data_IF_343721268066
#
_entry.id   IF_343721268066
#
_cell.length_a   1.000
_cell.length_b   1.000
_cell.length_c   1.000
_cell.angle_alpha   90.00
_cell.angle_beta   90.00
_cell.angle_gamma   90.00
#
_symmetry.space_group_name_H-M   'P 1'
#
loop_
_entity.id
_entity.type
_entity.pdbx_description
1 polymer ?
#
# COMPACT_ATOMS: atom_id res chain seq x y z
N UNK A 1 -14.84 -0.53 -4.50
CA UNK A 1 -14.34 -0.02 -3.07
C UNK A 1 -12.76 1.03 -3.40
N UNK A 2 -13.10 1.85 -2.42
CA UNK A 2 -11.83 2.42 -2.50
C UNK A 2 -10.43 1.73 -2.62
N UNK A 3 -10.38 1.16 -1.95
CA UNK A 3 -8.90 0.09 -2.04
C UNK A 3 -8.60 -0.27 -3.55
N UNK A 4 -9.28 -1.14 -3.83
CA UNK A 4 -9.04 -1.47 -5.22
C UNK A 4 -9.40 -0.04 -5.96
N UNK A 5 -9.98 0.95 -5.89
CA UNK A 5 -9.30 2.15 -7.10
C UNK A 5 -7.79 2.32 -6.49
N UNK A 6 -7.63 2.99 -5.99
CA UNK A 6 -6.17 3.21 -4.98
C UNK A 6 -5.34 2.34 -5.84
N UNK A 7 -5.37 0.84 -5.74
CA UNK A 7 -4.49 -0.31 -5.85
C UNK A 7 -4.22 0.02 -7.62
N UNK A 8 -5.24 -0.18 -8.22
CA UNK A 8 -5.26 0.25 -9.66
C UNK A 8 -4.40 1.68 -10.21
N UNK A 9 -4.52 2.57 -9.35
CA UNK A 9 -4.16 3.59 -9.69
C UNK A 9 -2.83 3.86 -9.64
N UNK A 10 -2.20 3.11 -8.10
CA UNK A 10 -0.78 2.74 -8.02
C UNK A 10 -0.39 1.86 -8.77
N UNK A 11 -0.87 0.84 -9.77
CA UNK A 11 -0.06 -0.19 -10.75
C UNK A 11 -0.17 0.73 -11.95
N UNK A 12 -0.93 2.08 -12.11
CA UNK A 12 -0.58 1.83 -13.49
C UNK A 12 0.66 3.51 -13.29
N UNK A 13 0.19 4.22 -11.95
CA UNK A 13 1.74 5.15 -11.93
C UNK A 13 2.76 4.40 -11.76
N UNK A 14 3.14 3.00 -11.09
CA UNK A 14 4.47 2.55 -11.03
C UNK A 14 4.99 1.71 -12.69
N UNK A 15 3.41 1.64 -13.72
CA UNK A 15 3.90 1.41 -15.09
C UNK A 15 4.23 2.40 -15.62
N UNK A 16 3.90 3.45 -15.66
CA UNK A 16 4.57 4.57 -16.29
C UNK A 16 5.94 4.79 -15.36
N UNK A 17 6.38 4.85 -14.00
CA UNK A 17 7.76 5.02 -13.62
C UNK A 17 8.67 3.69 -14.02
N UNK A 18 8.05 2.69 -14.63
CA UNK A 18 8.94 1.55 -14.93
C UNK A 18 9.56 1.57 -16.33
N UNK A 19 9.37 2.17 -17.44
CA UNK A 19 9.21 2.79 -18.56
C UNK A 19 10.57 3.80 -18.24
N UNK A 20 10.92 4.75 -17.34
CA UNK A 20 12.26 5.18 -17.32
C UNK A 20 13.15 4.58 -17.42
N UNK A 21 14.33 5.60 -18.29
CA UNK A 21 15.63 4.00 -18.37
C UNK A 21 15.90 4.76 -16.87
N UNK A 22 16.48 6.37 -16.89
CA UNK A 22 17.38 6.98 -15.81
C UNK A 22 16.71 6.50 -14.43
N UNK A 23 17.62 5.59 -13.95
CA UNK A 23 17.91 5.29 -12.59
C UNK A 23 17.38 6.12 -11.15
N UNK A 24 17.98 7.48 -11.32
CA UNK A 24 17.72 8.98 -10.92
C UNK A 24 15.94 9.18 -10.66
N UNK A 25 15.68 9.70 -11.79
CA UNK A 25 14.50 10.34 -12.33
C UNK A 25 13.38 9.23 -12.12
N UNK A 26 13.35 7.84 -12.03
CA UNK A 26 12.80 6.84 -11.76
C UNK A 26 12.91 6.64 -10.68
N UNK A 27 13.71 6.79 -9.29
CA UNK A 27 13.65 6.87 -7.91
C UNK A 27 12.72 8.15 -7.42
N UNK A 28 12.99 9.10 -7.86
CA UNK A 28 12.42 10.36 -7.86
C UNK A 28 10.23 9.94 -7.92
N UNK A 29 10.61 9.46 -9.41
CA UNK A 29 8.91 9.17 -9.52
C UNK A 29 8.03 8.20 -8.86
N UNK A 30 9.01 7.03 -8.71
CA UNK A 30 8.84 5.92 -7.33
C UNK A 30 8.26 6.67 -5.92
N UNK A 31 9.20 7.58 -5.44
CA UNK A 31 9.18 8.79 -4.55
C UNK A 31 7.53 9.37 -4.13
N UNK A 32 7.91 10.33 -5.58
CA UNK A 32 6.70 11.45 -5.61
C UNK A 32 5.08 10.66 -5.98
N UNK A 33 5.04 9.86 -6.81
CA UNK A 33 4.08 9.52 -7.73
C UNK A 33 3.67 7.70 -6.94
N UNK A 34 4.60 6.79 -6.44
CA UNK A 34 4.05 5.48 -6.14
C UNK A 34 3.88 5.43 -4.47
N UNK A 35 4.70 5.90 -3.79
CA UNK A 35 4.97 5.86 -2.30
C UNK A 35 3.85 6.63 -1.76
N UNK A 36 3.05 7.78 -2.38
CA UNK A 36 1.63 8.34 -1.28
C UNK A 36 0.44 6.91 -1.56
N UNK A 37 0.41 6.12 -2.68
CA UNK A 37 -0.31 5.48 -2.82
C UNK A 37 -0.41 4.13 -1.63
N UNK A 38 0.58 3.76 -0.80
CA UNK A 38 1.03 2.89 -0.06
C UNK A 38 -0.05 3.09 0.99
N UNK A 39 0.62 5.16 1.94
CA UNK A 39 -0.06 4.95 2.90
C UNK A 39 -1.44 5.21 3.03
N UNK A 40 -2.52 6.26 1.69
CA UNK A 40 -3.86 5.72 1.19
C UNK A 40 -4.08 4.38 1.32
N UNK A 41 -3.73 3.42 0.61
CA UNK A 41 -4.24 1.54 0.80
C UNK A 41 -4.08 1.45 2.39
N UNK A 42 -3.07 1.81 3.36
CA UNK A 42 -3.05 1.51 4.35
C UNK A 42 -3.95 1.84 5.12
N UNK A 43 -4.04 2.96 5.06
CA UNK A 43 -5.25 3.75 5.81
C UNK A 43 -6.30 3.26 5.86
N UNK A 44 -7.21 3.01 4.72
CA UNK A 44 -8.30 2.02 4.41
C UNK A 44 -8.32 0.96 5.26
N UNK A 45 -6.79 -0.09 5.17
CA UNK A 45 -6.68 -1.32 5.72
C UNK A 45 -6.63 -1.36 7.16
N UNK A 46 -6.10 -0.57 7.67
CA UNK A 46 -6.07 -0.38 9.05
C UNK A 46 -7.22 0.08 9.93
N UNK A 47 -8.04 0.65 9.08
CA UNK A 47 -9.69 0.62 9.42
C UNK A 47 -10.86 -0.49 9.39
N UNK A 48 -10.22 -1.25 8.50
CA UNK A 48 -10.62 -2.74 7.94
C UNK A 48 -10.56 -3.29 9.35
N UNK A 49 -9.06 -3.45 9.81
CA UNK A 49 -8.74 -4.31 10.67
C UNK A 49 -9.28 -4.09 12.21
N UNK A 50 -10.09 -2.97 12.28
CA UNK A 50 -10.18 -2.05 13.45
C UNK A 50 -12.06 -3.19 13.34
N UNK A 51 -12.77 -2.99 12.17
CA UNK A 51 -14.12 -3.79 12.14
C UNK A 51 -14.21 -5.29 12.13
N UNK A 52 -13.24 -5.96 10.93
CA UNK A 52 -13.02 -7.24 10.93
C UNK A 52 -12.90 -8.00 11.73
N UNK A 53 -13.73 -9.22 12.40
CA UNK A 53 -13.21 -10.50 13.41
C UNK A 53 -12.07 -10.50 13.06
N UNK A 54 -11.22 -11.05 13.98
CA UNK A 54 -9.80 -11.37 14.02
C UNK A 54 -9.63 -12.97 13.67
N UNK A 55 -10.69 -13.60 13.45
CA UNK A 55 -10.99 -14.70 12.88
C UNK A 55 -10.76 -15.20 11.54
N UNK A 56 -11.54 -13.65 10.94
CA UNK A 56 -11.47 -13.49 9.79
C UNK A 56 -10.14 -12.69 8.49
N UNK A 57 -9.50 -12.39 9.99
CA UNK A 57 -8.20 -11.84 9.21
C UNK A 57 -7.04 -12.65 8.41
N UNK A 58 -6.88 -12.52 7.64
CA UNK A 58 -5.75 -13.71 6.73
C UNK A 58 -4.15 -13.22 7.39
N UNK A 59 -3.89 -12.45 8.26
CA UNK A 59 -2.60 -12.13 8.45
C UNK A 59 -2.62 -11.67 9.94
N UNK A 60 -1.41 -11.89 10.47
CA UNK A 60 -0.96 -11.27 12.17
C UNK A 60 -1.61 -9.36 11.98
N UNK A 61 -2.21 -9.82 13.30
CA UNK A 61 -2.52 -8.25 13.50
C UNK A 61 -1.24 -7.37 13.68
N UNK A 62 -1.05 -6.07 13.49
CA UNK A 62 0.17 -5.13 13.84
C UNK A 62 0.27 -5.23 15.16
N UNK A 63 -0.29 -5.35 15.91
CA UNK A 63 0.19 -5.52 17.60
C UNK A 63 0.58 -6.89 17.59
N UNK A 64 -0.09 -7.94 17.31
CA UNK A 64 0.45 -9.53 17.18
C UNK A 64 2.02 -9.29 16.79
N UNK A 65 2.38 -9.11 15.83
CA UNK A 65 3.52 -8.40 15.44
C UNK A 65 5.10 -8.08 16.10
N UNK A 66 4.21 -7.13 16.70
CA UNK A 66 5.08 -6.12 17.66
C UNK A 66 5.19 -6.81 19.22
N UNK A 67 4.10 -7.74 19.46
CA UNK A 67 4.02 -7.97 20.96
C UNK A 67 3.71 -9.33 21.36
N UNK A 68 4.01 -10.06 19.83
CA UNK A 68 4.16 -11.91 20.18
C UNK A 68 5.54 -12.10 21.11
N UNK A 69 5.34 -11.63 22.38
CA UNK A 69 6.39 -12.69 23.43
C UNK A 69 6.19 -14.01 23.86
#
# INVERSE_FOLDING_TARGET
>A
TAIKSKVNEMVDARKKANIIEDIVEKAEVYDTKVFPFLDEIRYHIDKLELIVDNELWPLPKYRELLFVR
#
